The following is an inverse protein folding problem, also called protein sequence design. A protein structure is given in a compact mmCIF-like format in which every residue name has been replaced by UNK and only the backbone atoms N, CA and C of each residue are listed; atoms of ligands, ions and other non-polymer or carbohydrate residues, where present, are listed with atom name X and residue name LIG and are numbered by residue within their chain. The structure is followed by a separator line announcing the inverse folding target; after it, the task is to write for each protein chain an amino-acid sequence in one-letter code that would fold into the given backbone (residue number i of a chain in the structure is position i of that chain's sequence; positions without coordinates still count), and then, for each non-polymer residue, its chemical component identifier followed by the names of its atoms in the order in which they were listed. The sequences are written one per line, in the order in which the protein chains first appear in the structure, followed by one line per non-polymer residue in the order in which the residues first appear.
data_IF_001311089535
#
_entry.id   IF_001311089535
#
_cell.length_a   1.000
_cell.length_b   1.000
_cell.length_c   1.000
_cell.angle_alpha   90.00
_cell.angle_beta   90.00
_cell.angle_gamma   90.00
#
_symmetry.space_group_name_H-M   'P 1'
#
loop_
_entity.id
_entity.type
_entity.pdbx_description
1 polymer ?
#
# COMPACT_ATOMS: atom_id res chain seq x y z
N UNK A 1 -4.63 24.08 -4.42
CA UNK A 1 -4.28 22.67 -3.77
C UNK A 1 -2.66 22.63 -2.81
N UNK A 2 -2.92 22.14 -1.50
CA UNK A 2 -1.90 21.52 -1.18
C UNK A 2 -1.52 20.68 -0.91
N UNK A 3 -1.89 19.75 -1.65
CA UNK A 3 -1.84 18.13 -2.19
C UNK A 3 -2.53 17.82 -3.07
N UNK A 4 -1.41 17.20 -4.66
CA UNK A 4 -2.45 16.73 -5.43
C UNK A 4 -1.93 15.34 -5.57
N UNK A 5 -2.75 14.14 -5.56
CA UNK A 5 -2.25 12.92 -5.57
C UNK A 5 -2.89 11.75 -7.11
N UNK A 6 -1.76 11.30 -7.44
CA UNK A 6 -1.08 10.72 -9.13
C UNK A 6 -1.21 9.21 -8.53
N UNK A 7 -1.98 8.51 -8.42
CA UNK A 7 -1.82 7.46 -8.27
C UNK A 7 -2.31 6.05 -9.20
N UNK A 8 -1.16 5.63 -9.85
CA UNK A 8 -1.43 4.64 -11.12
C UNK A 8 -1.46 5.45 -12.31
N UNK A 9 -1.56 6.71 -12.58
CA UNK A 9 -2.16 7.29 -13.82
C UNK A 9 -0.99 7.29 -14.71
N UNK A 10 0.13 8.07 -14.25
CA UNK A 10 1.09 8.47 -15.20
C UNK A 10 1.35 7.46 -15.62
N UNK A 11 1.64 6.00 -15.34
CA UNK A 11 1.95 4.95 -16.90
C UNK A 11 0.80 4.77 -17.66
N UNK A 12 -0.55 4.99 -17.57
CA UNK A 12 -1.64 4.38 -18.36
C UNK A 12 -1.89 6.10 -19.28
N UNK A 13 -1.23 7.15 -18.86
CA UNK A 13 -1.87 8.01 -20.01
C UNK A 13 -0.57 8.48 -21.01
N UNK A 14 -1.49 9.22 -22.32
CA UNK A 14 -0.63 9.67 -23.55
C UNK A 14 0.16 10.75 -22.84
N UNK A 15 1.37 10.75 -23.76
CA UNK A 15 2.27 11.69 -23.67
C UNK A 15 1.36 13.34 -23.42
N UNK A 16 0.41 13.71 -23.92
CA UNK A 16 -0.07 15.11 -24.17
C UNK A 16 -0.92 15.15 -22.98
N UNK A 17 -1.47 14.15 -22.52
CA UNK A 17 -2.02 14.04 -21.14
C UNK A 17 -1.92 14.36 -19.99
N UNK A 18 -0.18 13.42 -19.93
CA UNK A 18 0.37 13.87 -18.86
C UNK A 18 1.01 15.73 -19.31
N UNK A 19 0.96 16.05 -20.31
CA UNK A 19 1.18 17.83 -20.24
C UNK A 19 0.50 18.54 -19.98
N UNK A 20 -1.19 18.06 -20.23
CA UNK A 20 -1.80 18.67 -19.45
C UNK A 20 -2.24 18.66 -18.09
N UNK A 21 -1.90 17.15 -17.42
CA UNK A 21 -2.03 16.72 -16.23
C UNK A 21 -0.68 18.12 -15.75
N UNK A 22 0.41 18.04 -16.11
CA UNK A 22 1.55 18.82 -15.50
C UNK A 22 1.60 20.22 -15.69
N UNK A 23 0.39 20.78 -16.32
CA UNK A 23 -0.17 22.34 -16.59
C UNK A 23 -0.85 22.29 -15.82
N UNK A 24 -1.82 21.91 -14.85
CA UNK A 24 -2.92 21.25 -14.16
C UNK A 24 -2.26 21.48 -13.05
N UNK A 25 -1.38 20.72 -12.39
CA UNK A 25 -0.30 21.09 -11.14
C UNK A 25 0.43 22.16 -11.38
N UNK A 26 0.87 23.06 -12.53
CA UNK A 26 1.83 24.06 -12.47
C UNK A 26 0.36 25.20 -12.27
N UNK A 27 -0.49 25.42 -12.46
CA UNK A 27 -1.32 26.25 -12.45
C UNK A 27 -2.44 26.13 -10.77
N UNK A 28 -2.76 24.89 -10.37
CA UNK A 28 -3.19 24.84 -9.27
C UNK A 28 -2.58 24.21 -7.71
N UNK A 29 -0.94 23.82 -7.79
CA UNK A 29 -0.32 23.33 -6.60
C UNK A 29 0.19 24.90 -6.01
N UNK A 30 -0.08 25.16 -5.14
CA UNK A 30 0.46 26.34 -4.26
C UNK A 30 1.76 26.22 -4.04
N UNK A 31 2.49 26.89 -4.08
CA UNK A 31 4.07 26.91 -3.80
C UNK A 31 4.38 26.24 -2.30
N UNK A 32 5.45 25.18 -1.93
CA UNK A 32 5.43 24.25 -0.93
C UNK A 32 4.48 23.49 -1.16
N UNK A 33 3.29 23.10 -2.17
CA UNK A 33 2.60 22.25 -1.70
C UNK A 33 3.41 21.02 -2.27
N UNK A 34 2.57 19.85 -2.42
CA UNK A 34 3.19 18.54 -2.78
C UNK A 34 2.42 17.70 -3.52
N UNK A 35 3.04 16.81 -4.68
CA UNK A 35 2.52 16.22 -5.68
C UNK A 35 2.91 14.75 -5.18
N UNK A 36 1.70 13.66 -5.09
CA UNK A 36 2.46 12.61 -5.03
C UNK A 36 2.34 11.94 -6.55
N UNK A 37 3.05 10.98 -7.20
CA UNK A 37 2.96 10.52 -7.96
C UNK A 37 3.41 8.99 -7.84
N UNK A 38 2.81 8.27 -8.83
CA UNK A 38 3.32 6.62 -8.86
C UNK A 38 2.78 6.26 -10.32
N UNK A 39 3.95 5.24 -10.90
CA UNK A 39 4.42 4.92 -12.06
C UNK A 39 5.07 3.59 -12.24
N UNK A 40 4.78 2.69 -12.84
CA UNK A 40 6.15 2.19 -13.57
C UNK A 40 7.36 2.35 -13.85
N UNK A 41 8.17 2.15 -13.39
CA UNK A 41 9.39 2.24 -13.71
C UNK A 41 10.05 1.45 -14.28
N UNK A 42 10.94 1.90 -15.52
CA UNK A 42 11.97 0.98 -16.38
C UNK A 42 12.92 -0.13 -16.69
N UNK A 43 13.40 0.09 -15.73
CA UNK A 43 14.34 -1.13 -14.84
C UNK A 43 13.50 -2.45 -14.33
N UNK A 44 12.60 -2.19 -13.80
CA UNK A 44 12.41 -3.50 -13.19
C UNK A 44 11.23 -3.93 -14.54
N UNK A 45 10.51 -3.18 -15.22
CA UNK A 45 9.49 -3.65 -16.41
C UNK A 45 10.32 -4.76 -17.56
N UNK A 46 11.69 -4.25 -17.60
CA UNK A 46 12.86 -4.41 -18.37
C UNK A 46 12.65 -6.13 -19.06
N UNK A 47 12.06 -6.95 -18.39
CA UNK A 47 11.74 -8.32 -18.59
C UNK A 47 10.69 -8.68 -18.77
N UNK A 48 10.04 -7.82 -18.71
CA UNK A 48 7.91 -8.25 -18.89
C UNK A 48 7.15 -7.34 -19.66
N UNK A 49 8.18 -6.41 -20.39
CA UNK A 49 7.52 -5.11 -20.98
C UNK A 49 7.64 -5.42 -22.57
N UNK A 50 8.54 -6.38 -23.26
CA UNK A 50 8.27 -7.09 -24.88
C UNK A 50 7.04 -7.87 -24.70
N UNK A 51 7.02 -9.40 -23.46
CA UNK A 51 5.48 -9.95 -23.64
C UNK A 51 4.25 -9.50 -23.24
N UNK A 52 4.57 -8.26 -22.50
CA UNK A 52 3.23 -7.12 -22.69
C UNK A 52 2.92 -6.88 -23.73
N UNK A 53 4.02 -6.56 -24.64
CA UNK A 53 3.59 -5.89 -25.63
C UNK A 53 2.57 -7.53 -26.98
N UNK A 54 3.57 -8.46 -26.85
CA UNK A 54 2.95 -9.34 -27.64
C UNK A 54 1.53 -9.76 -26.89
N UNK A 55 0.87 -9.87 -25.52
CA UNK A 55 -0.58 -9.79 -25.43
C UNK A 55 -1.44 -9.04 -25.90
N UNK A 56 -0.80 -7.43 -25.87
CA UNK A 56 -1.53 -6.29 -26.32
C UNK A 56 -1.48 -6.60 -27.80
N UNK A 57 -0.76 -6.90 -28.63
CA UNK A 57 -1.36 -7.47 -30.18
C UNK A 57 -2.11 -8.64 -30.27
N UNK A 58 -1.67 -9.34 -29.77
CA UNK A 58 -2.91 -10.42 -29.52
C UNK A 58 -4.21 -10.33 -29.42
N UNK A 59 -4.53 -9.63 -28.11
CA UNK A 59 -5.69 -8.96 -28.07
C UNK A 59 -6.26 -8.37 -29.03
N UNK A 60 -5.46 -7.20 -29.94
CA UNK A 60 -6.15 -6.74 -30.49
C UNK A 60 -6.11 -7.29 -32.20
N UNK A 61 -5.40 -8.39 -32.69
CA UNK A 61 -5.73 -9.17 -33.65
C UNK A 61 -5.98 -10.22 -33.66
N UNK A 62 -5.40 -10.66 -33.12
CA UNK A 62 -6.31 -12.78 -32.62
C UNK A 62 -7.49 -12.86 -32.16
N UNK A 63 -8.00 -11.51 -31.54
CA UNK A 63 -9.43 -11.98 -30.69
C UNK A 63 -10.41 -11.54 -31.86
N UNK A 64 -11.40 -11.52 -31.23
CA UNK A 64 -12.76 -11.02 -31.79
C UNK A 64 -13.41 -9.90 -31.39
N UNK A 65 -13.49 -9.14 -31.98
CA UNK A 65 -14.03 -7.81 -31.47
C UNK A 65 -15.79 -7.96 -30.34
N UNK A 66 -16.60 -8.47 -30.75
CA UNK A 66 -17.50 -8.90 -30.72
C UNK A 66 -17.62 -9.70 -29.43
N UNK A 67 -16.14 -10.11 -28.58
CA UNK A 67 -16.05 -11.08 -27.74
C UNK A 67 -15.77 -9.98 -26.43
N UNK A 68 -16.63 -10.99 -25.39
CA UNK A 68 -16.45 -9.80 -24.09
C UNK A 68 -14.51 -9.33 -23.61
N UNK A 69 -14.88 -8.41 -23.31
CA UNK A 69 -13.65 -8.11 -22.89
C UNK A 69 -12.75 -9.15 -22.22
N UNK A 70 -13.17 -9.88 -20.79
CA UNK A 70 -13.15 -10.94 -20.02
C UNK A 70 -12.45 -12.53 -21.24
N UNK A 71 -13.38 -12.64 -21.73
CA UNK A 71 -13.45 -13.46 -23.00
C UNK A 71 -11.56 -13.21 -24.03
N UNK A 72 -11.59 -12.30 -24.13
CA UNK A 72 -10.04 -11.99 -24.92
C UNK A 72 -9.07 -11.50 -24.18
N UNK A 73 -9.32 -11.26 -23.24
CA UNK A 73 -7.86 -11.13 -22.11
C UNK A 73 -7.80 -12.59 -21.51
N UNK A 74 -8.63 -13.35 -21.56
CA UNK A 74 -8.11 -14.74 -21.31
C UNK A 74 -8.04 -15.64 -21.66
N UNK A 75 -8.32 -15.55 -23.22
CA UNK A 75 -7.27 -15.98 -24.74
C UNK A 75 -5.70 -15.84 -25.09
N UNK A 76 -5.91 -14.20 -24.53
CA UNK A 76 -4.79 -13.64 -24.96
C UNK A 76 -3.49 -14.40 -23.72
N UNK A 77 -3.79 -14.17 -22.68
CA UNK A 77 -3.13 -14.97 -21.34
C UNK A 77 -2.74 -16.21 -21.59
N UNK A 78 -4.37 -17.12 -22.14
CA UNK A 78 -4.04 -18.48 -22.75
C UNK A 78 -2.35 -18.48 -23.40
N UNK A 79 -2.58 -17.40 -24.93
CA UNK A 79 -1.73 -17.56 -25.76
C UNK A 79 -0.27 -17.38 -25.32
N UNK A 80 -0.17 -16.83 -24.58
CA UNK A 80 1.38 -16.33 -23.92
C UNK A 80 1.69 -17.67 -22.94
N UNK A 81 1.10 -18.21 -22.12
CA UNK A 81 1.39 -18.95 -21.45
C UNK A 81 2.36 -20.19 -22.14
N UNK A 82 1.64 -20.25 -23.79
CA UNK A 82 2.03 -21.01 -24.35
C UNK A 82 3.24 -20.56 -25.33
N UNK A 83 3.14 -19.44 -25.57
CA UNK A 83 4.37 -18.75 -25.89
C UNK A 83 5.94 -18.94 -24.92
N UNK A 84 5.80 -18.41 -23.89
CA UNK A 84 6.58 -18.33 -22.84
C UNK A 84 7.21 -19.85 -22.48
N UNK A 85 6.30 -21.11 -22.44
CA UNK A 85 6.57 -22.46 -22.44
C UNK A 85 7.51 -22.58 -24.19
N UNK A 86 7.65 -22.39 -24.78
CA UNK A 86 8.43 -22.14 -25.72
C UNK A 86 9.96 -22.19 -25.81
N UNK A 87 10.99 -22.53 -25.97
CA UNK A 87 12.11 -22.42 -26.35
C UNK A 87 12.50 -21.38 -27.22
N UNK A 88 13.21 -20.23 -26.85
CA UNK A 88 13.60 -19.03 -27.43
C UNK A 88 14.93 -18.15 -27.15
N UNK A 89 15.37 -17.19 -27.95
CA UNK A 89 16.51 -16.88 -27.96
C UNK A 89 15.95 -15.52 -26.17
N UNK A 90 14.74 -14.68 -26.79
CA UNK A 90 14.03 -14.26 -25.51
C UNK A 90 14.28 -14.80 -24.19
N UNK A 91 13.34 -16.04 -23.93
CA UNK A 91 13.66 -16.65 -22.92
C UNK A 91 14.98 -17.07 -22.35
N UNK A 92 15.36 -17.16 -23.02
CA UNK A 92 17.23 -17.65 -22.66
C UNK A 92 17.61 -15.73 -22.00
N UNK A 93 17.42 -15.47 -23.03
CA UNK A 93 17.78 -14.08 -22.19
C UNK A 93 17.65 -13.53 -20.73
N UNK A 94 16.33 -13.62 -20.85
CA UNK A 94 15.53 -12.57 -19.98
C UNK A 94 14.61 -14.40 -18.93
N UNK A 95 15.23 -15.10 -18.30
CA UNK A 95 15.05 -16.28 -17.44
C UNK A 95 13.77 -15.97 -16.16
N UNK A 96 13.67 -14.57 -16.27
CA UNK A 96 12.60 -14.24 -14.77
C UNK A 96 11.84 -14.07 -15.53
N UNK A 97 11.40 -13.71 -17.17
CA UNK A 97 10.08 -13.67 -17.55
C UNK A 97 8.95 -14.26 -17.79
N UNK A 98 8.91 -15.79 -17.62
CA UNK A 98 8.08 -16.46 -16.79
C UNK A 98 7.72 -16.78 -15.56
N UNK A 99 8.65 -16.58 -14.79
CA UNK A 99 8.30 -16.44 -13.67
C UNK A 99 7.57 -15.26 -12.98
N UNK A 100 7.63 -13.76 -13.73
CA UNK A 100 6.95 -12.37 -13.47
C UNK A 100 5.37 -12.53 -14.27
N UNK A 101 5.56 -13.33 -15.15
CA UNK A 101 4.54 -13.78 -15.80
C UNK A 101 3.48 -14.49 -15.22
N UNK A 102 3.82 -15.83 -14.63
CA UNK A 102 3.51 -16.88 -13.81
C UNK A 102 2.64 -15.99 -12.45
N UNK A 103 3.48 -15.00 -11.93
CA UNK A 103 3.17 -14.47 -10.42
C UNK A 103 1.70 -13.24 -11.37
N UNK A 104 2.23 -12.59 -12.04
CA UNK A 104 1.38 -11.49 -12.67
C UNK A 104 -0.07 -12.23 -13.05
N UNK A 105 -0.44 -13.59 -13.53
CA UNK A 105 -1.42 -14.39 -14.05
C UNK A 105 -2.35 -14.49 -12.62
N UNK A 106 -2.02 -14.59 -11.81
CA UNK A 106 -2.50 -14.61 -10.29
C UNK A 106 -3.17 -13.31 -10.00
N UNK A 107 -3.72 -12.31 -10.37
CA UNK A 107 -3.89 -11.15 -9.57
C UNK A 107 -5.49 -11.38 -10.74
N UNK A 108 -6.33 -10.36 -9.52
CA UNK A 108 -8.11 -10.56 -10.05
C UNK A 108 -7.74 -9.81 -11.76
N UNK A 109 -8.35 -10.23 -12.68
CA UNK A 109 -8.55 -10.29 -14.16
C UNK A 109 -8.50 -8.48 -14.62
N UNK A 110 -9.38 -8.18 -13.25
CA UNK A 110 -9.45 -5.99 -13.82
C UNK A 110 -8.07 -5.61 -13.62
N UNK A 111 -7.23 -6.01 -12.52
CA UNK A 111 -6.04 -5.55 -12.79
C UNK A 111 -5.02 -6.19 -14.08
N UNK A 112 -5.13 -7.13 -14.46
CA UNK A 112 -4.83 -7.63 -15.64
C UNK A 112 -4.58 -6.64 -16.74
N UNK A 113 -6.30 -6.62 -16.96
CA UNK A 113 -6.49 -6.23 -18.03
C UNK A 113 -6.21 -4.45 -18.30
N UNK A 114 -5.90 -3.51 -16.79
CA UNK A 114 -5.33 -2.18 -17.09
C UNK A 114 -3.91 -2.50 -16.75
N UNK A 115 -3.21 -3.41 -16.19
CA UNK A 115 -1.76 -3.53 -16.22
C UNK A 115 -1.06 -4.11 -17.41
N UNK A 116 -1.80 -4.67 -17.98
CA UNK A 116 -1.09 -5.71 -19.67
C UNK A 116 -1.85 -5.33 -20.75
N UNK A 117 -3.29 -4.67 -20.86
CA UNK A 117 -3.89 -4.42 -21.99
C UNK A 117 -4.41 -3.26 -22.91
N UNK A 118 -4.33 -1.63 -21.67
CA UNK A 118 -4.34 -0.53 -22.24
C UNK A 118 -3.39 -0.49 -23.38
N UNK A 119 -3.72 0.32 -24.13
CA UNK A 119 -3.28 0.62 -25.56
C UNK A 119 -2.22 1.36 -24.83
N UNK A 120 -2.35 2.54 -23.99
CA UNK A 120 -1.87 3.40 -23.53
C UNK A 120 -0.62 3.48 -22.83
N UNK A 121 0.00 2.57 -22.41
CA UNK A 121 0.78 2.18 -21.52
C UNK A 121 2.06 2.05 -22.00
N UNK A 122 3.27 2.98 -20.55
CA UNK A 122 4.94 3.22 -20.83
C UNK A 122 5.33 3.12 -19.47
N UNK A 123 6.49 2.02 -19.17
CA UNK A 123 7.39 2.36 -18.00
C UNK A 123 8.24 3.54 -18.31
N UNK A 124 8.76 4.32 -17.37
CA UNK A 124 9.55 5.62 -17.08
C UNK A 124 10.77 5.22 -16.37
N UNK A 125 11.77 5.68 -16.75
CA UNK A 125 13.08 6.35 -16.18
C UNK A 125 12.60 7.54 -15.02
N UNK A 126 13.32 7.40 -13.50
CA UNK A 126 13.34 8.54 -12.74
C UNK A 126 13.32 9.61 -13.42
N UNK A 127 14.30 9.93 -14.50
CA UNK A 127 14.58 11.20 -15.05
C UNK A 127 14.04 11.60 -15.95
N UNK A 128 13.29 10.90 -16.72
CA UNK A 128 12.55 11.36 -17.89
C UNK A 128 11.43 11.92 -16.77
N UNK A 129 10.50 11.18 -15.95
CA UNK A 129 9.32 12.31 -14.61
C UNK A 129 9.73 13.22 -14.23
N UNK A 130 10.96 13.17 -13.96
CA UNK A 130 11.80 14.51 -13.22
C UNK A 130 11.94 15.83 -14.57
N UNK A 131 12.16 15.48 -15.81
CA UNK A 131 12.32 16.42 -16.61
C UNK A 131 10.73 17.18 -16.79
N UNK A 132 9.73 16.03 -17.32
CA UNK A 132 8.70 16.28 -17.62
C UNK A 132 8.34 17.35 -15.88
N UNK A 133 8.09 16.92 -14.95
CA UNK A 133 7.75 17.65 -14.01
C UNK A 133 8.65 19.11 -13.43
N UNK A 134 9.88 18.98 -13.93
CA UNK A 134 10.30 20.41 -14.07
C UNK A 134 9.87 21.67 -14.29
N UNK A 135 9.04 21.59 -15.33
CA UNK A 135 8.49 21.99 -16.27
C UNK A 135 7.30 22.78 -15.03
N UNK A 136 6.67 22.30 -14.15
CA UNK A 136 5.61 23.00 -13.39
C UNK A 136 6.44 23.15 -12.00
N UNK A 137 7.90 23.61 -12.38
CA UNK A 137 8.81 24.24 -10.89
C UNK A 137 8.73 22.67 -10.08
N UNK A 138 8.71 21.97 -9.93
CA UNK A 138 8.51 20.52 -9.13
C UNK A 138 9.94 20.26 -9.02
N UNK A 139 10.00 19.53 -7.48
CA UNK A 139 11.10 19.09 -7.22
C UNK A 139 11.36 18.02 -6.30
N UNK A 140 11.83 17.07 -6.79
CA UNK A 140 12.11 15.87 -5.88
C UNK A 140 12.12 16.04 -4.50
N UNK A 141 11.52 15.44 -3.87
CA UNK A 141 11.55 15.24 -2.37
C UNK A 141 12.05 14.19 -1.68
N UNK A 142 11.57 13.08 -1.85
CA UNK A 142 11.59 11.59 -1.34
C UNK A 142 10.85 10.81 -2.11
N UNK A 143 10.95 9.19 -1.57
CA UNK A 143 9.98 8.49 -1.76
C UNK A 143 9.35 8.18 -1.19
N UNK A 144 7.57 7.97 -1.43
CA UNK A 144 6.77 7.97 -0.09
C UNK A 144 6.72 6.35 0.37
N UNK A 145 8.01 5.51 -0.31
CA UNK A 145 7.94 4.35 0.65
C UNK A 145 8.98 4.25 1.19
N UNK A 146 8.48 4.17 2.55
CA UNK A 146 9.86 4.69 3.73
C UNK A 146 10.96 3.68 3.74
N UNK A 147 10.73 2.71 3.56
CA UNK A 147 12.23 1.85 3.60
C UNK A 147 12.84 1.61 2.22
N UNK A 148 12.64 3.03 1.34
CA UNK A 148 13.53 3.04 0.52
C UNK A 148 14.71 3.84 0.64
N UNK A 149 13.94 4.42 2.36
CA UNK A 149 15.37 5.75 2.43
C UNK A 149 16.56 4.40 4.11
N UNK A 150 15.77 3.88 3.95
CA UNK A 150 16.73 2.59 4.62
C UNK A 150 17.68 1.65 3.54
N UNK A 151 18.93 2.83 3.61
CA UNK A 151 19.81 2.24 2.40
C UNK A 151 20.72 0.73 2.78
N UNK A 152 20.68 0.72 4.18
CA UNK A 152 21.09 -0.30 4.14
C UNK A 152 19.74 -2.21 4.23
N UNK A 153 19.10 -1.74 4.19
CA UNK A 153 18.18 -2.70 3.67
C UNK A 153 18.05 -3.36 2.64
N UNK A 154 18.82 -2.13 1.26
CA UNK A 154 18.03 -1.83 -0.23
C UNK A 154 19.42 -2.15 -0.96
N UNK A 155 20.65 -1.38 -0.82
CA UNK A 155 21.79 -1.44 -1.06
C UNK A 155 22.90 -2.18 -0.61
N UNK A 156 24.21 -2.52 -1.27
CA UNK A 156 25.34 -3.34 -0.41
C UNK A 156 26.14 -1.55 -0.07
N UNK A 157 27.44 -1.75 0.45
CA UNK A 157 27.95 -0.80 1.03
C UNK A 157 28.62 -0.29 -0.33
N UNK A 158 29.24 -0.83 -1.39
CA UNK A 158 29.63 -0.56 -2.57
C UNK A 158 28.87 0.18 -3.28
N UNK A 159 27.33 -0.21 -3.67
CA UNK A 159 26.73 0.77 -4.05
C UNK A 159 26.22 1.99 -3.23
N UNK A 160 26.15 1.82 -2.28
CA UNK A 160 25.85 3.38 -1.28
C UNK A 160 27.26 4.18 -1.95
N UNK A 161 28.48 3.62 -1.75
CA UNK A 161 29.52 4.56 -2.00
C UNK A 161 29.28 4.95 -2.94
N UNK A 162 29.06 4.32 -4.72
CA UNK A 162 29.22 4.75 -5.64
C UNK A 162 27.92 5.72 -6.12
N UNK A 163 26.45 5.42 -5.16
CA UNK A 163 25.85 6.24 -5.21
C UNK A 163 25.97 7.83 -4.64
N UNK A 164 27.10 7.62 -3.69
CA UNK A 164 27.81 9.12 -2.84
C UNK A 164 28.51 9.51 -3.82
N UNK A 165 28.90 9.37 -5.02
CA UNK A 165 30.11 9.82 -5.99
C UNK A 165 29.11 10.84 -6.88
N UNK A 166 27.83 10.71 -7.04
CA UNK A 166 27.09 11.33 -7.58
C UNK A 166 26.64 12.88 -7.30
N UNK A 167 26.70 13.65 -7.71
CA UNK A 167 26.37 14.94 -7.31
C UNK A 167 24.57 15.17 -7.56
N UNK A 168 24.67 14.79 -8.93
CA UNK A 168 23.44 14.82 -9.69
C UNK A 168 22.14 14.41 -9.06
N UNK A 169 20.89 14.80 -7.94
CA UNK A 169 20.43 13.88 -7.55
C UNK A 169 19.79 13.05 -8.46
N UNK A 170 19.11 13.61 -10.03
CA UNK A 170 18.05 13.41 -10.65
C UNK A 170 19.29 12.05 -11.43
N UNK A 171 20.51 11.59 -11.48
CA UNK A 171 21.01 10.65 -11.98
C UNK A 171 21.63 9.73 -10.48
N UNK A 172 21.73 10.32 -9.33
CA UNK A 172 21.92 9.39 -8.71
C UNK A 172 20.39 8.29 -8.23
N UNK A 173 18.97 9.13 -8.26
CA UNK A 173 17.99 8.36 -8.16
C UNK A 173 17.90 7.17 -9.48
N UNK A 174 18.04 7.81 -10.46
CA UNK A 174 18.01 6.76 -12.09
C UNK A 174 19.14 5.42 -11.62
N UNK A 175 19.94 5.63 -11.13
CA UNK A 175 21.17 4.46 -10.88
C UNK A 175 20.42 4.08 -9.96
N UNK A 176 20.35 4.56 -8.58
CA UNK A 176 19.52 3.69 -7.73
C UNK A 176 18.51 2.87 -7.90
N UNK A 177 17.51 3.13 -8.96
CA UNK A 177 16.19 2.73 -9.72
C UNK A 177 16.92 1.19 -10.42
N UNK A 178 18.23 1.45 -11.15
CA UNK A 178 18.75 0.34 -11.84
C UNK A 178 19.55 -0.26 -10.78
N UNK A 179 20.20 -0.49 -9.72
CA UNK A 179 20.59 -0.81 -8.54
C UNK A 179 19.50 -1.87 -8.22
N UNK A 180 18.61 -1.09 -7.28
CA UNK A 180 17.30 -2.35 -6.89
C UNK A 180 16.44 -2.72 -8.26
N UNK A 181 16.95 -2.79 -9.35
CA UNK A 181 15.77 -3.17 -10.28
C UNK A 181 14.25 -2.32 -9.85
N UNK A 182 14.61 -1.38 -9.81
CA UNK A 182 12.56 -0.82 -9.47
C UNK A 182 11.85 -1.00 -10.45
N UNK A 183 10.53 -1.25 -10.01
CA UNK A 183 9.93 -2.15 -10.96
C UNK A 183 8.60 -1.09 -10.98
N UNK A 184 8.35 -0.30 -9.33
CA UNK A 184 6.98 0.97 -8.95
C UNK A 184 7.42 1.76 -7.89
N UNK A 185 7.23 3.38 -8.72
CA UNK A 185 7.71 4.57 -7.60
C UNK A 185 6.22 4.81 -7.74
N UNK A 186 7.13 5.13 -6.28
CA UNK A 186 5.77 6.33 -5.21
C UNK A 186 7.01 7.20 -4.90
N UNK A 187 6.65 8.45 -5.47
CA UNK A 187 7.45 9.61 -5.41
C UNK A 187 6.78 10.96 -4.75
N UNK A 188 6.77 11.39 -3.65
CA UNK A 188 6.58 13.11 -3.27
C UNK A 188 7.27 14.35 -4.18
N UNK A 189 6.92 14.88 -4.76
CA UNK A 189 7.42 16.56 -5.17
C UNK A 189 6.98 17.26 -4.48
N UNK A 190 7.63 18.72 -4.33
CA UNK A 190 7.23 19.62 -3.49
C UNK A 190 7.41 20.97 -4.90
N UNK A 191 6.56 21.86 -4.44
CA UNK A 191 6.64 23.07 -5.64
C UNK A 191 7.19 23.98 -4.90
N UNK A 192 8.67 24.30 -5.08
CA UNK A 192 9.79 25.37 -4.40
C UNK A 192 9.49 24.95 -2.92
N UNK A 193 10.46 24.23 -2.65
CA UNK A 193 10.66 23.59 -1.41
C UNK A 193 11.21 24.59 -0.50
N UNK A 194 11.15 24.58 0.69
CA UNK A 194 11.78 25.47 1.44
C UNK A 194 12.51 23.93 2.71
N UNK A 195 13.79 24.64 2.93
CA UNK A 195 14.65 23.48 4.03
C UNK A 195 13.99 23.97 5.22
N UNK A 196 14.24 23.30 6.22
CA UNK A 196 13.81 23.69 7.17
C UNK A 196 15.26 23.49 8.29
N UNK A 197 15.60 24.15 8.99
CA UNK A 197 16.81 24.24 10.06
C UNK A 197 16.66 22.93 10.83
N UNK A 198 17.97 22.75 11.62
CA UNK A 198 18.00 21.10 12.66
C UNK A 198 16.90 21.26 13.04
N UNK A 199 17.19 22.37 13.69
CA UNK A 199 16.24 22.36 15.64
C UNK A 199 14.52 22.14 14.92
N UNK A 200 13.91 22.38 13.47
CA UNK A 200 13.13 22.55 13.60
C UNK A 200 12.54 21.34 12.93
N UNK A 201 13.49 20.51 12.11
CA UNK A 201 13.31 19.02 11.77
C UNK A 201 13.39 17.77 13.06
N UNK A 202 13.97 18.70 14.28
CA UNK A 202 13.98 17.45 14.94
C UNK A 202 12.75 17.43 15.97
N UNK A 203 12.32 18.84 15.90
CA UNK A 203 11.00 19.18 16.84
C UNK A 203 9.92 18.29 15.77
N UNK A 204 9.44 18.55 14.51
CA UNK A 204 8.60 18.19 13.60
C UNK A 204 8.51 16.49 13.58
N UNK A 205 10.25 15.45 14.09
CA UNK A 205 10.29 14.32 14.19
C UNK A 205 9.45 14.14 15.73
N UNK A 206 9.94 14.40 16.81
CA UNK A 206 9.51 14.78 17.59
C UNK A 206 7.93 15.03 18.14
N UNK A 207 7.75 16.20 17.57
CA UNK A 207 6.26 15.97 17.44
C UNK A 207 5.22 14.91 16.62
N UNK A 208 5.85 14.59 15.93
CA UNK A 208 4.85 13.54 15.08
C UNK A 208 4.61 12.36 15.80
N UNK A 209 3.69 12.10 15.93
CA UNK A 209 3.02 10.98 16.71
C UNK A 209 2.31 9.80 15.49
N UNK A 210 2.54 8.85 16.48
CA UNK A 210 2.25 7.13 15.54
C UNK A 210 1.44 6.45 16.76
N UNK A 211 0.79 5.44 15.74
CA UNK A 211 -0.03 4.55 16.61
C UNK A 211 0.01 3.23 16.13
N UNK A 212 -0.22 2.00 16.84
CA UNK A 212 -0.06 0.64 16.65
C UNK A 212 -0.95 0.74 14.86
N UNK A 213 -0.68 -0.10 14.03
CA UNK A 213 -1.45 0.38 12.82
C UNK A 213 -1.57 -1.72 12.55
N UNK A 214 -1.73 -2.52 13.35
CA UNK A 214 -1.90 -4.08 13.56
C UNK A 214 -2.69 -4.29 14.29
N UNK A 215 -3.38 -5.41 15.22
CA UNK A 215 -3.51 -5.76 16.12
C UNK A 215 -2.26 -6.75 17.11
N UNK A 216 -2.02 -6.20 17.77
CA UNK A 216 -0.74 -6.57 18.71
C UNK A 216 0.01 -8.10 18.35
N UNK A 217 -0.91 -8.66 18.29
CA UNK A 217 -0.99 -10.31 17.93
C UNK A 217 -0.83 -10.88 16.52
N UNK A 218 -0.71 -10.07 16.13
CA UNK A 218 0.25 -9.53 14.09
C UNK A 218 1.23 -8.99 13.92
N UNK A 219 1.81 -8.45 15.37
CA UNK A 219 2.80 -8.02 15.33
C UNK A 219 4.51 -8.68 15.12
N UNK A 220 5.12 -8.47 14.40
CA UNK A 220 6.41 -8.99 14.62
C UNK A 220 7.59 -8.35 13.91
N UNK A 221 8.64 -8.04 14.60
CA UNK A 221 9.60 -7.04 14.62
C UNK A 221 10.63 -7.17 12.75
N UNK A 222 10.01 -7.86 12.25
CA UNK A 222 10.70 -8.74 11.02
C UNK A 222 9.83 -7.23 10.11
N UNK A 223 10.72 -7.44 8.89
CA UNK A 223 10.41 -6.19 7.24
C UNK A 223 11.67 -7.08 6.67
N UNK A 224 11.81 -6.51 5.28
CA UNK A 224 12.43 -6.94 4.39
C UNK A 224 12.56 -5.79 3.40
N UNK A 225 13.90 -5.62 3.00
CA UNK A 225 14.59 -4.79 1.64
C UNK A 225 14.87 -5.87 0.29
N UNK A 226 15.47 -5.02 -0.11
CA UNK A 226 16.00 -5.92 -1.56
C UNK A 226 16.99 -6.67 -1.49
N UNK A 227 17.80 -6.51 -0.50
CA UNK A 227 19.22 -7.21 0.51
C UNK A 227 17.82 -8.71 1.21
N UNK A 228 17.31 -8.22 1.31
CA UNK A 228 16.53 -9.75 2.19
C UNK A 228 15.86 -9.45 3.34
N UNK A 229 15.62 -10.67 3.82
CA UNK A 229 14.87 -9.91 5.45
C UNK A 229 15.60 -9.60 6.30
N UNK A 230 14.90 -8.85 7.63
CA UNK A 230 15.67 -8.00 8.34
C UNK A 230 14.92 -8.01 9.58
N UNK A 231 15.24 -8.01 10.47
CA UNK A 231 14.86 -8.16 12.10
C UNK A 231 15.14 -6.68 12.56
N UNK A 232 14.26 -6.09 13.14
CA UNK A 232 14.63 -4.73 13.81
C UNK A 232 15.00 -4.94 15.06
N UNK A 233 15.78 -4.38 15.61
CA UNK A 233 16.16 -5.05 17.33
C UNK A 233 15.48 -5.23 18.11
N UNK A 234 15.04 -6.25 18.46
CA UNK A 234 13.83 -6.54 19.24
C UNK A 234 14.19 -6.17 20.81
N UNK A 235 15.52 -6.17 21.25
CA UNK A 235 15.92 -4.71 22.58
C UNK A 235 15.20 -3.53 22.87
N UNK A 236 15.26 -3.01 21.34
CA UNK A 236 14.64 -1.45 21.35
C UNK A 236 13.45 -1.60 21.05
N UNK A 237 13.04 -3.09 19.99
CA UNK A 237 11.47 -3.17 18.96
C UNK A 237 10.49 -3.81 20.51
N UNK A 238 10.87 -4.47 20.99
CA UNK A 238 9.60 -5.03 22.62
C UNK A 238 9.33 -3.84 23.14
N UNK A 239 10.49 -3.11 24.09
CA UNK A 239 9.69 -2.07 24.65
C UNK A 239 9.15 -0.48 23.95
N UNK A 240 9.70 -0.53 22.53
CA UNK A 240 8.44 0.25 21.97
C UNK A 240 7.35 0.13 21.32
N UNK A 241 6.81 -1.50 21.26
CA UNK A 241 5.30 -1.67 21.28
C UNK A 241 5.03 -2.32 22.70
N UNK A 242 5.82 -2.28 24.25
CA UNK A 242 5.29 -2.18 25.35
C UNK A 242 4.20 -0.78 25.53
N UNK A 243 5.23 0.02 25.24
CA UNK A 243 4.41 1.60 24.95
C UNK A 243 3.54 2.21 24.59
N UNK A 244 2.75 1.46 23.54
CA UNK A 244 1.93 1.77 22.25
C UNK A 244 0.88 0.71 22.78
N UNK A 245 1.19 -0.26 23.60
CA UNK A 245 0.20 -1.51 23.56
C UNK A 245 -1.09 -0.85 24.29
N UNK A 246 -0.91 0.64 24.94
CA UNK A 246 -1.85 1.22 25.41
C UNK A 246 -2.95 0.96 24.89
N UNK A 247 -2.94 0.99 23.30
CA UNK A 247 -3.77 1.75 22.16
C UNK A 247 -3.68 3.33 21.62
N UNK A 248 -3.16 3.92 22.57
CA UNK A 248 -3.22 5.44 22.53
C UNK A 248 -2.09 5.71 21.33
N UNK A 249 -2.04 6.31 20.62
CA UNK A 249 -0.91 7.84 20.03
C UNK A 249 -0.25 8.48 21.09
N UNK A 250 1.49 8.35 20.79
CA UNK A 250 2.50 9.16 21.51
C UNK A 250 3.00 9.58 20.02
N UNK A 251 3.54 10.87 20.80
CA UNK A 251 4.41 11.64 20.20
C UNK A 251 6.19 10.50 20.18
N UNK A 252 6.74 10.41 19.05
CA UNK A 252 7.77 10.32 19.05
C UNK A 252 9.03 10.48 20.11
N UNK A 253 8.39 12.09 20.73
CA UNK A 253 9.29 12.45 21.53
C UNK A 253 8.96 12.19 22.94
N UNK A 254 7.70 11.69 23.08
CA UNK A 254 7.10 10.73 24.51
C UNK A 254 7.94 9.34 24.15
N UNK A 255 7.90 9.03 23.23
CA UNK A 255 8.72 7.33 23.21
C UNK A 255 10.21 7.64 23.62
N UNK A 256 11.12 9.03 23.12
CA UNK A 256 12.37 8.95 23.37
C UNK A 256 12.28 9.21 24.79
N UNK A 257 11.48 9.85 25.50
CA UNK A 257 11.26 10.34 27.42
C UNK A 257 10.91 8.84 27.57
N UNK A 258 9.96 8.21 27.45
CA UNK A 258 9.75 6.85 28.18
C UNK A 258 11.26 6.08 27.70
N UNK A 259 11.97 5.74 27.04
CA UNK A 259 12.74 5.02 27.33
C UNK A 259 14.19 5.76 27.59
N UNK A 260 14.17 6.81 28.02
CA UNK A 260 15.44 7.55 28.29
C UNK A 260 16.58 7.09 29.23
N UNK A 261 15.74 5.65 29.80
CA UNK A 261 16.30 4.96 31.14
C UNK A 261 16.95 3.84 30.87
N UNK A 262 16.64 3.76 29.31
CA UNK A 262 17.27 2.01 28.92
C UNK A 262 18.87 2.73 28.04
N UNK A 263 19.60 2.12 27.75
CA UNK A 263 20.99 2.39 26.96
C UNK A 263 20.61 1.98 25.66
N UNK A 264 19.89 3.10 25.34
CA UNK A 264 19.58 3.05 23.60
C UNK A 264 20.06 4.34 23.14
N UNK A 265 20.50 4.47 22.18
CA UNK A 265 20.99 5.88 21.65
C UNK A 265 19.55 6.37 20.97
N UNK A 266 19.87 7.57 21.18
CA UNK A 266 18.52 8.51 20.22
C UNK A 266 18.41 8.08 19.07
N UNK A 267 19.34 7.81 17.73
CA UNK A 267 19.58 7.25 16.90
C UNK A 267 18.98 6.02 16.51
N UNK A 268 18.83 5.21 17.30
CA UNK A 268 18.38 4.02 17.23
C UNK A 268 17.14 3.45 17.54
N UNK A 269 16.56 4.08 18.56
CA UNK A 269 14.87 4.20 18.57
C UNK A 269 14.60 4.90 17.41
N UNK A 270 14.51 6.24 16.94
CA UNK A 270 14.48 6.79 15.68
C UNK A 270 14.19 6.10 14.64
N UNK A 271 15.80 4.55 14.34
CA UNK A 271 15.54 3.96 13.62
C UNK A 271 14.35 3.15 13.29
N UNK A 272 14.42 2.46 14.65
CA UNK A 272 13.05 1.35 15.08
C UNK A 272 11.64 1.89 14.52
N UNK A 273 11.84 3.39 15.05
CA UNK A 273 10.33 3.90 14.52
C UNK A 273 9.93 3.81 13.43
N UNK A 274 11.47 4.50 12.49
CA UNK A 274 11.07 4.55 11.23
C UNK A 274 11.28 3.44 10.19
N UNK A 275 11.61 2.21 10.68
CA UNK A 275 11.43 0.94 10.62
C UNK A 275 9.84 -0.01 10.54
N UNK A 276 9.32 0.51 11.42
CA UNK A 276 8.40 0.15 12.30
C UNK A 276 7.09 0.83 11.25
N UNK A 277 7.55 1.78 11.27
CA UNK A 277 6.32 2.74 10.12
C UNK A 277 6.14 2.28 8.96
N UNK A 278 7.67 2.18 8.18
CA UNK A 278 7.56 1.61 7.25
C UNK A 278 7.48 -0.03 6.59
N UNK A 279 7.38 -0.79 7.61
CA UNK A 279 6.69 -2.37 7.79
C UNK A 279 5.24 -1.75 8.21
N UNK A 280 4.86 -0.97 8.40
CA UNK A 280 3.05 -0.79 8.47
C UNK A 280 3.21 -1.61 9.77
N UNK A 281 4.14 -1.24 10.94
CA UNK A 281 3.60 -2.04 11.99
C UNK A 281 3.17 -0.43 12.91
N UNK A 282 3.82 0.53 12.48
CA UNK A 282 3.31 1.75 13.09
C UNK A 282 2.51 2.59 11.89
N UNK A 283 1.47 3.57 12.13
CA UNK A 283 1.08 4.14 11.39
C UNK A 283 1.00 5.94 12.03
N UNK A 284 1.20 7.00 11.03
CA UNK A 284 1.10 8.09 12.00
C UNK A 284 -0.25 8.51 12.24
N UNK A 285 -0.07 9.32 13.59
CA UNK A 285 -1.49 9.79 13.83
C UNK A 285 -1.35 11.23 14.37
N UNK A 286 -3.04 11.28 14.46
CA UNK A 286 -3.65 12.56 14.42
C UNK A 286 -3.32 13.32 15.91
N UNK A 287 -3.14 14.30 16.54
CA UNK A 287 -3.25 14.82 17.65
C UNK A 287 -5.11 14.71 17.72
N UNK A 288 -5.50 14.26 19.18
CA UNK A 288 -6.87 14.21 19.79
C UNK A 288 -7.84 15.24 19.72
N UNK A 289 -7.13 16.51 19.08
CA UNK A 289 -8.33 17.58 18.79
C UNK A 289 -8.47 17.57 17.27
N UNK A 290 -7.46 17.00 16.36
CA UNK A 290 -8.25 16.60 15.12
C UNK A 290 -9.05 15.30 14.93
N UNK A 291 -8.57 14.40 15.82
CA UNK A 291 -9.35 13.49 15.57
C UNK A 291 -11.14 13.43 16.16
N UNK A 292 -11.20 14.87 17.30
CA UNK A 292 -12.40 14.77 17.55
C UNK A 292 -12.67 15.81 16.69
N UNK A 293 -12.24 16.50 15.51
CA UNK A 293 -12.71 16.91 14.97
C UNK A 293 -13.06 16.46 13.82
N UNK A 294 -12.56 15.06 13.13
CA UNK A 294 -12.57 14.25 12.17
C UNK A 294 -13.91 14.02 12.23
N UNK A 295 -13.75 12.98 13.28
CA UNK A 295 -14.25 11.66 14.01
C UNK A 295 -16.01 11.61 13.42
N UNK A 296 -17.05 12.78 13.14
CA UNK A 296 -18.15 12.43 12.73
C UNK A 296 -18.13 12.39 11.49
N UNK A 297 -17.36 12.69 10.48
CA UNK A 297 -17.20 12.45 9.34
C UNK A 297 -16.83 11.14 8.79
N UNK A 298 -16.14 10.80 9.79
CA UNK A 298 -15.40 9.17 9.49
C UNK A 298 -16.46 8.12 10.05
N UNK A 299 -17.20 8.81 10.69
CA UNK A 299 -18.48 7.77 11.12
C UNK A 299 -19.17 7.33 10.46
N UNK A 300 -19.87 8.85 9.68
CA UNK A 300 -21.13 9.14 8.65
C UNK A 300 -20.24 8.26 7.35
N UNK A 301 -18.97 8.04 6.84
CA UNK A 301 -18.66 7.34 5.94
C UNK A 301 -18.25 6.03 6.26
N UNK A 302 -17.71 5.87 7.04
CA UNK A 302 -18.00 4.17 7.55
C UNK A 302 -19.42 3.94 7.47
N UNK A 303 -20.24 4.20 8.69
CA UNK A 303 -21.29 3.61 8.63
C UNK A 303 -21.99 3.71 6.75
N UNK A 304 -22.21 4.46 5.54
CA UNK A 304 -22.28 4.01 4.94
C UNK A 304 -21.25 3.04 3.66
N UNK A 305 -20.19 2.71 4.14
CA UNK A 305 -19.03 1.78 3.51
C UNK A 305 -19.80 0.42 4.04
N UNK A 306 -20.26 0.24 5.24
CA UNK A 306 -20.53 -1.06 6.08
C UNK A 306 -22.07 -1.78 5.36
N UNK A 307 -23.21 -0.28 5.08
CA UNK A 307 -23.99 -0.68 4.25
C UNK A 307 -23.88 -1.08 3.24
N UNK A 308 -23.25 -0.77 2.18
CA UNK A 308 -22.63 -0.97 1.21
C UNK A 308 -21.94 -2.49 1.24
N UNK A 309 -20.73 -2.77 2.01
CA UNK A 309 -20.78 -4.27 2.18
C UNK A 309 -21.49 -5.28 2.90
N UNK A 310 -22.73 -4.46 3.09
CA UNK A 310 -24.00 -5.51 3.50
C UNK A 310 -24.53 -6.41 2.43
N UNK A 311 -24.36 -5.73 0.86
CA UNK A 311 -25.47 -6.06 -0.52
C UNK A 311 -23.84 -6.38 -1.18
N UNK A 312 -22.74 -6.35 -1.01
CA UNK A 312 -21.69 -6.91 -1.99
C UNK A 312 -20.57 -7.29 -1.27
N UNK A 313 -19.90 -8.01 -1.83
CA UNK A 313 -18.29 -7.89 -1.33
C UNK A 313 -17.36 -6.62 -2.55
N UNK A 314 -16.51 -6.68 -1.87
CA UNK A 314 -15.19 -5.49 -2.59
C UNK A 314 -15.06 -4.70 -1.94
N UNK A 315 -15.71 -4.25 -0.57
CA UNK A 315 -15.69 -2.49 -0.05
C UNK A 315 -14.12 -3.65 1.41
N UNK A 316 -12.95 -3.47 1.17
CA UNK A 316 -12.13 -3.94 1.96
C UNK A 316 -11.55 -2.91 2.92
N UNK A 317 -11.95 -1.54 3.00
CA UNK A 317 -11.16 -0.07 3.87
C UNK A 317 -12.33 -0.05 4.88
N UNK A 318 -12.14 0.96 5.32
CA UNK A 318 -13.02 1.66 6.20
C UNK A 318 -11.84 2.82 6.85
N UNK A 319 -12.50 4.25 7.38
CA UNK A 319 -11.43 5.01 7.18
C UNK A 319 -11.24 5.63 8.87
N UNK A 320 -9.96 5.48 9.21
CA UNK A 320 -10.01 6.48 10.66
C UNK A 320 -9.79 7.53 10.99
N UNK A 321 -10.23 8.21 11.99
CA UNK A 321 -10.16 9.48 12.40
C UNK A 321 -8.65 9.52 13.57
N UNK A 322 -7.96 8.55 13.72
CA UNK A 322 -7.06 8.48 14.59
C UNK A 322 -5.83 8.38 13.78
N UNK A 323 -5.61 7.17 12.26
CA UNK A 323 -4.47 7.45 11.55
C UNK A 323 -5.03 8.25 10.54
N UNK A 324 -5.66 8.89 10.03
CA UNK A 324 -6.05 10.07 9.17
C UNK A 324 -6.52 9.19 7.58
N UNK A 325 -6.30 8.03 7.97
CA UNK A 325 -6.33 7.46 6.05
C UNK A 325 -7.24 6.01 6.57
N UNK A 326 -7.25 5.04 4.97
CA UNK A 326 -7.80 4.02 4.95
C UNK A 326 -7.26 2.87 5.84
N UNK A 327 -7.86 2.05 6.84
CA UNK A 327 -7.56 0.73 7.02
C UNK A 327 -8.22 -0.48 6.41
N UNK A 328 -7.21 -0.97 6.40
CA UNK A 328 -8.10 -2.35 5.58
C UNK A 328 -8.41 -3.38 6.47
N UNK A 329 -10.06 -3.27 6.52
CA UNK A 329 -11.47 -4.36 7.24
C UNK A 329 -11.25 -5.33 6.56
N UNK A 330 -11.69 -6.52 6.83
CA UNK A 330 -11.78 -7.53 5.93
C UNK A 330 -13.47 -7.51 5.94
N UNK A 331 -13.83 -7.72 4.50
CA UNK A 331 -15.24 -8.07 4.47
C UNK A 331 -15.89 -8.77 5.80
N UNK A 332 -15.54 -9.71 5.95
CA UNK A 332 -16.71 -10.62 7.43
C UNK A 332 -16.46 -9.80 8.26
N UNK A 333 -15.12 -9.39 8.68
CA UNK A 333 -15.14 -8.38 9.88
C UNK A 333 -16.06 -6.93 9.46
N UNK A 334 -16.15 -6.35 8.74
CA UNK A 334 -17.33 -5.45 8.28
C UNK A 334 -18.70 -5.91 8.53
N UNK A 335 -19.45 -6.69 8.52
CA UNK A 335 -20.25 -7.92 8.72
C UNK A 335 -20.68 -8.08 10.34
N UNK A 336 -19.28 -8.29 10.80
CA UNK A 336 -19.99 -8.28 12.73
C UNK A 336 -19.65 -6.65 13.10
N UNK A 337 -18.79 -5.81 12.31
CA UNK A 337 -19.27 -4.69 12.51
C UNK A 337 -20.62 -3.88 12.67
N UNK A 338 -21.12 -4.15 11.39
CA UNK A 338 -22.70 -3.85 11.23
C UNK A 338 -23.16 -4.48 12.13
N UNK A 339 -23.36 -5.91 12.43
CA UNK A 339 -24.08 -6.57 13.15
C UNK A 339 -23.89 -6.40 14.84
N UNK A 340 -22.96 -5.64 15.66
CA UNK A 340 -22.73 -5.06 16.57
C UNK A 340 -23.06 -3.95 16.93
N UNK A 341 -23.28 -2.75 15.59
CA UNK A 341 -23.95 -1.53 15.34
C UNK A 341 -25.69 -1.73 15.48
N UNK A 342 -26.14 -2.48 14.47
CA UNK A 342 -27.23 -2.59 14.25
C UNK A 342 -28.41 -3.19 15.58
N UNK A 343 -27.67 -4.29 16.21
CA UNK A 343 -27.92 -4.96 17.79
C UNK A 343 -27.18 -4.69 18.83
N UNK A 344 -26.65 -3.86 19.57
CA UNK A 344 -26.43 -3.01 21.00
C UNK A 344 -27.07 -4.44 22.02
N UNK A 345 -25.87 -4.50 22.40
CA UNK A 345 -26.05 -5.69 23.65
C UNK A 345 -26.65 -7.16 23.11
N UNK A 346 -26.63 -7.47 21.83
CA UNK A 346 -26.84 -8.79 21.39
C UNK A 346 -25.43 -9.32 21.76
N UNK A 347 -26.16 -11.09 22.07
CA UNK A 347 -25.12 -11.82 22.90
C UNK A 347 -24.43 -12.52 21.37
N UNK A 348 -23.74 -13.49 21.41
CA UNK A 348 -22.59 -13.92 20.31
C UNK A 348 -23.29 -14.81 19.26
N UNK A 349 -24.08 -15.49 19.62
CA UNK A 349 -25.18 -16.39 19.09
C UNK A 349 -26.10 -15.55 18.49
N UNK A 350 -26.71 -14.14 18.89
CA UNK A 350 -27.65 -13.28 17.65
C UNK A 350 -26.29 -12.60 16.78
N UNK A 351 -25.12 -12.19 17.20
CA UNK A 351 -24.41 -11.82 15.80
C UNK A 351 -23.98 -12.91 14.81
N UNK A 352 -23.69 -14.14 15.84
CA UNK A 352 -23.57 -15.18 14.77
C UNK A 352 -25.17 -15.53 13.38
N UNK A 353 -25.85 -14.74 13.69
CA UNK A 353 -27.45 -15.61 13.22
C UNK A 353 -27.61 -14.58 12.20
N UNK A 354 -27.00 -13.02 12.84
CA UNK A 354 -27.30 -12.15 11.93
C UNK A 354 -26.61 -12.13 10.85
N UNK A 355 -25.31 -12.73 11.27
CA UNK A 355 -24.09 -12.36 9.33
C UNK A 355 -24.02 -14.02 9.36
N UNK A 356 -24.80 -14.95 9.43
CA UNK A 356 -25.22 -16.27 8.58
C UNK A 356 -25.87 -15.58 7.62
N UNK A 357 -27.24 -14.76 8.54
CA UNK A 357 -28.72 -14.70 7.64
C UNK A 357 -28.19 -13.55 6.46
N UNK A 358 -27.39 -12.65 6.53
CA UNK A 358 -26.49 -11.65 5.81
C UNK A 358 -25.78 -12.38 4.58
N UNK A 359 -25.09 -13.93 4.60
CA UNK A 359 -24.13 -14.24 3.79
C UNK A 359 -25.44 -15.28 3.13
N UNK A 360 -26.48 -15.67 3.79
CA UNK A 360 -27.40 -16.79 2.99
C UNK A 360 -28.21 -15.67 2.11
N UNK A 361 -28.39 -14.30 2.41
CA UNK A 361 -29.25 -13.93 1.73
C UNK A 361 -28.46 -13.05 0.15
N UNK A 362 -27.47 -13.31 0.74
CA UNK A 362 -25.84 -12.96 -1.01
C UNK A 362 -25.98 -14.05 -1.63
N UNK A 363 -26.47 -15.36 -0.96
CA UNK A 363 -26.01 -16.33 -1.73
C UNK A 363 -24.50 -17.20 -1.42
N UNK A 364 -24.17 -16.41 -0.29
CA UNK A 364 -22.42 -16.89 -1.08
C UNK A 364 -22.17 -17.70 0.78
N UNK A 365 -21.27 -18.31 0.50
CA UNK A 365 -20.41 -19.34 1.55
C UNK A 365 -19.25 -19.40 1.55
N UNK A 366 -18.37 -19.54 3.48
CA UNK A 366 -17.16 -19.28 3.44
C UNK A 366 -15.81 -20.10 3.22
N UNK A 367 -15.35 -19.76 2.79
CA UNK A 367 -14.22 -20.96 2.27
C UNK A 367 -13.80 -22.23 3.80
N UNK A 368 -13.44 -23.19 3.78
CA UNK A 368 -13.02 -23.86 4.54
C UNK A 368 -12.12 -24.70 3.97
N UNK A 369 -10.76 -24.85 4.32
CA UNK A 369 -9.42 -25.40 3.72
C UNK A 369 -9.58 -25.34 2.00
N UNK A 370 -9.93 -23.76 1.54
CA UNK A 370 -9.86 -23.57 0.33
C UNK A 370 -11.01 -23.98 -0.75
N UNK A 371 -11.99 -24.68 0.24
CA UNK A 371 -13.83 -25.42 -0.59
C UNK A 371 -14.93 -24.32 -0.04
N UNK A 372 -15.42 -24.08 -0.81
CA UNK A 372 -17.02 -23.81 -0.12
C UNK A 372 -17.52 -24.23 1.07
N UNK A 373 -17.53 -24.00 2.43
CA UNK A 373 -18.45 -24.47 3.02
C UNK A 373 -19.35 -25.73 2.56
N UNK A 374 -19.91 -26.66 2.70
CA UNK A 374 -21.25 -28.08 2.34
C UNK A 374 -21.97 -27.71 2.68
N UNK A 375 -22.18 -27.12 4.33
CA UNK A 375 -23.84 -27.10 4.36
C UNK A 375 -23.89 -25.61 5.51
N UNK A 376 -25.10 -25.60 5.97
CA UNK A 376 -25.28 -24.24 6.60
C UNK A 376 -24.87 -24.33 7.84
N UNK A 377 -24.25 -25.94 8.43
CA UNK A 377 -23.77 -25.63 9.79
C UNK A 377 -22.46 -25.28 9.39
N UNK A 378 -22.09 -26.21 8.74
CA UNK A 378 -20.02 -25.52 8.03
C UNK A 378 -19.86 -24.06 7.93
N UNK A 379 -20.89 -23.50 7.49
CA UNK A 379 -20.82 -22.17 7.47
C UNK A 379 -21.12 -20.85 8.48
N UNK A 380 -21.94 -21.36 9.62
CA UNK A 380 -22.35 -21.07 10.57
C UNK A 380 -20.78 -21.52 11.72
N UNK A 381 -20.47 -22.57 11.76
CA UNK A 381 -19.11 -22.61 12.49
C UNK A 381 -18.00 -22.08 12.19
N UNK A 382 -18.06 -21.81 10.66
CA UNK A 382 -16.63 -20.58 10.48
C UNK A 382 -16.93 -19.43 10.94
N UNK A 383 -18.17 -19.05 10.53
CA UNK A 383 -19.08 -17.56 11.05
C UNK A 383 -18.68 -17.35 12.64
N UNK A 384 -19.18 -18.12 13.21
CA UNK A 384 -18.32 -18.41 14.97
C UNK A 384 -17.11 -19.00 15.37
N UNK A 385 -16.27 -19.40 14.97
CA UNK A 385 -15.06 -18.90 14.69
C UNK A 385 -14.40 -17.72 14.49
N UNK A 386 -14.62 -17.15 13.40
CA UNK A 386 -14.32 -15.98 13.14
C UNK A 386 -14.87 -14.33 13.95
N UNK A 387 -16.32 -14.95 14.65
CA UNK A 387 -16.74 -13.78 15.71
C UNK A 387 -15.73 -13.91 16.75
N UNK A 388 -15.06 -14.88 17.67
CA UNK A 388 -14.20 -14.74 18.39
C UNK A 388 -12.94 -14.41 17.86
N UNK A 389 -12.40 -14.41 16.97
CA UNK A 389 -11.75 -13.50 16.28
C UNK A 389 -11.50 -11.97 16.33
N UNK A 390 -13.03 -11.78 15.91
CA UNK A 390 -13.20 -10.97 15.65
C UNK A 390 -13.41 -9.71 17.23
N UNK A 391 -13.81 -10.53 18.09
CA UNK A 391 -13.84 -10.29 19.64
C UNK A 391 -12.76 -9.90 20.09
N UNK A 392 -11.89 -11.34 19.87
CA UNK A 392 -10.30 -10.80 21.07
C UNK A 392 -9.80 -10.14 20.31
N UNK A 393 -9.65 -9.65 19.29
CA UNK A 393 -8.24 -9.19 18.12
C UNK A 393 -8.90 -7.93 17.12
N UNK A 394 -9.75 -7.91 16.46
CA UNK A 394 -10.23 -6.95 15.35
C UNK A 394 -11.05 -6.26 16.32
N UNK A 395 -12.03 -6.38 17.05
CA UNK A 395 -13.04 -4.76 17.49
C UNK A 395 -11.90 -4.04 18.72
N UNK A 396 -11.08 -4.65 19.08
CA UNK A 396 -10.51 -4.06 20.57
C UNK A 396 -9.26 -3.09 19.79
N UNK A 397 -8.89 -3.92 18.90
CA UNK A 397 -7.82 -3.05 17.68
C UNK A 397 -8.23 -1.93 16.93
N UNK A 398 -9.58 -2.05 16.17
CA UNK A 398 -10.18 -1.22 15.57
C UNK A 398 -11.45 -0.20 16.49
N UNK A 399 -11.13 -0.23 18.26
CA UNK A 399 -11.66 1.22 18.38
C UNK A 399 -10.38 1.87 18.87
N UNK A 400 -9.54 1.95 19.03
CA UNK A 400 -7.80 2.42 19.17
C UNK A 400 -8.06 3.14 18.22
N UNK A 401 -7.90 2.94 17.12
CA UNK A 401 -7.98 3.41 15.72
C UNK A 401 -9.30 4.02 15.45
N UNK A 402 -10.27 4.38 16.09
CA UNK A 402 -11.30 4.96 15.88
C UNK A 402 -12.26 4.63 14.57
N UNK A 403 -12.43 3.57 14.68
CA UNK A 403 -13.41 2.75 13.17
C UNK A 403 -14.45 1.88 13.94
N UNK A 404 -14.18 1.05 15.20
CA UNK A 404 -14.97 0.35 15.54
C UNK A 404 -16.00 1.24 16.28
#
# INVERSE_FOLDING_TARGET
FDFIGLHGIWTWVAPENRRTIVDFVKRKLRPGGVLYVSYNAAPGWADIAPLRHVLAQHLERRTRPGDSTTRRVEASLEFARKLVALPSRFANAHPNTLKKFETARKNPLNYLVHEYFVSQWSSAHFSDVAYELHSAHLTYACSANLLDHAHFLNLTDEQQALLAEVEDPVFRETLRDYLTNQQFRRDYWVRGPRQLSDGARARFVEDTRVVLAKPLTAITPDTAGWLGAFTIDTTIFEPLIEILADGRSHSIGQILRSLVTRPFARSDVLQAVFLALGAGILAPANDDEKVAEVRPRCERLNEHLLQRAAVRDGIDHLVSPVTGGAVTVTWLTQLFLRAVRSTPGADDEALVRHVAQSLRALGLRLLVEGRPAANEDENIAVVRRNLRTFREVDEPFLRTIGVA
#
